data_IF_097785129105
#
_entry.id   IF_097785129105
#
_cell.length_a   1.000
_cell.length_b   1.000
_cell.length_c   1.000
_cell.angle_alpha   90.00
_cell.angle_beta   90.00
_cell.angle_gamma   90.00
#
_symmetry.space_group_name_H-M   'P 1'
#
loop_
_entity.id
_entity.type
_entity.pdbx_description
1 polymer ?
#
# COMPACT_ATOMS: atom_id res chain seq x y z
N UNK A 1 -5.44 9.77 6.07
CA UNK A 1 -3.99 10.26 7.34
C UNK A 1 -3.19 9.51 6.57
N UNK A 2 -2.79 8.53 5.21
CA UNK A 2 -1.82 8.41 4.86
C UNK A 2 -1.30 9.64 4.03
N UNK A 3 -1.91 10.40 3.22
CA UNK A 3 -1.74 11.53 2.44
C UNK A 3 -0.76 12.54 3.80
N UNK A 4 -1.10 12.85 4.74
CA UNK A 4 -0.59 13.76 5.79
C UNK A 4 1.15 12.99 6.32
N UNK A 5 0.98 11.51 6.32
CA UNK A 5 2.29 10.59 6.47
C UNK A 5 3.14 10.79 5.46
N UNK A 6 2.43 10.56 4.56
CA UNK A 6 3.56 10.86 2.72
C UNK A 6 4.29 12.11 3.05
N UNK A 7 2.96 13.37 3.00
CA UNK A 7 3.46 14.43 3.34
C UNK A 7 5.02 15.02 4.27
N UNK A 8 4.07 14.62 5.44
CA UNK A 8 5.10 14.55 6.61
C UNK A 8 7.09 14.16 6.43
N UNK A 9 6.91 12.64 6.03
CA UNK A 9 7.61 11.77 5.98
C UNK A 9 8.52 11.62 4.86
N UNK A 10 7.90 11.91 3.49
CA UNK A 10 8.25 11.76 2.02
C UNK A 10 8.53 12.95 1.12
N UNK A 11 7.99 14.22 1.87
CA UNK A 11 7.71 15.19 0.85
C UNK A 11 6.97 15.68 0.03
N UNK A 12 5.81 14.73 0.05
CA UNK A 12 5.03 14.51 -1.10
C UNK A 12 3.95 15.46 -0.66
N UNK A 13 3.95 16.79 -1.83
CA UNK A 13 3.55 17.78 -2.33
C UNK A 13 1.72 17.94 -2.66
N UNK A 14 1.31 17.37 -2.18
CA UNK A 14 -0.01 17.11 -2.38
C UNK A 14 -0.78 18.41 -2.53
N UNK A 15 -0.42 19.42 -1.71
CA UNK A 15 -1.54 20.95 -2.01
C UNK A 15 -1.85 21.06 -3.72
N UNK A 16 -0.76 21.15 -4.19
CA UNK A 16 -0.94 21.50 -5.64
C UNK A 16 -1.81 20.18 -6.37
N UNK A 17 -2.26 19.18 -6.42
CA UNK A 17 -2.71 18.12 -6.90
C UNK A 17 -4.10 17.51 -6.18
N UNK A 18 -5.14 17.29 -6.96
CA UNK A 18 -6.62 17.01 -6.95
C UNK A 18 -6.05 15.39 -7.00
N UNK A 19 -6.46 14.63 -5.58
CA UNK A 19 -5.93 13.05 -5.78
C UNK A 19 -7.45 12.25 -5.86
N UNK A 20 -7.47 11.21 -6.39
CA UNK A 20 -8.46 10.70 -6.31
C UNK A 20 -8.35 9.36 -6.60
N UNK A 21 -8.25 8.40 -5.98
CA UNK A 21 -8.31 6.94 -5.86
C UNK A 21 -9.73 6.27 -5.59
N UNK A 22 -9.31 4.93 -6.42
CA UNK A 22 -10.45 4.18 -7.04
C UNK A 22 -9.84 2.82 -6.23
N UNK A 23 -10.85 2.12 -5.65
CA UNK A 23 -10.81 0.48 -6.10
C UNK A 23 -10.96 -0.42 -6.96
N UNK A 24 -10.65 -0.68 -8.19
CA UNK A 24 -10.77 -1.44 -9.14
C UNK A 24 -12.12 -2.98 -8.79
N UNK A 25 -13.78 -2.64 -9.50
CA UNK A 25 -14.28 -4.05 -8.80
C UNK A 25 -15.45 -3.72 -7.92
N UNK A 26 -15.64 -2.22 -7.76
CA UNK A 26 -16.50 -1.70 -6.89
C UNK A 26 -16.80 -2.04 -5.94
N UNK A 27 -15.37 -2.73 -4.67
CA UNK A 27 -15.41 -3.54 -3.82
C UNK A 27 -14.89 -2.52 -2.78
N UNK A 28 -15.80 -2.86 -1.32
CA UNK A 28 -15.52 -1.94 -0.35
C UNK A 28 -14.32 -2.59 0.35
N UNK A 29 -13.17 -2.05 1.02
CA UNK A 29 -12.42 -2.42 1.83
C UNK A 29 -11.87 -1.41 2.88
N UNK A 30 -12.26 -2.23 4.64
CA UNK A 30 -12.02 -1.64 5.84
C UNK A 30 -11.22 -2.38 6.56
N UNK A 31 -10.27 -2.34 6.08
CA UNK A 31 -9.30 -2.90 7.05
C UNK A 31 -7.68 -2.11 6.79
N UNK A 32 -6.96 -1.95 7.92
CA UNK A 32 -5.56 -1.44 7.94
C UNK A 32 -4.32 -1.90 6.70
N UNK A 33 -4.24 -3.09 6.44
CA UNK A 33 -3.86 -3.50 5.53
C UNK A 33 -3.77 -3.11 3.96
N UNK A 34 -4.73 -2.40 3.73
CA UNK A 34 -5.04 -1.83 2.59
C UNK A 34 -4.15 -0.09 2.59
N UNK A 35 -3.67 0.26 3.53
CA UNK A 35 -2.69 1.45 3.44
C UNK A 35 -1.75 1.69 2.70
N UNK A 36 -0.43 0.59 3.00
CA UNK A 36 0.38 0.34 1.94
C UNK A 36 0.51 0.48 0.52
N UNK A 37 -0.77 -0.28 -0.05
CA UNK A 37 -0.93 -0.11 -1.57
C UNK A 37 -1.45 0.99 -2.15
N UNK A 38 -2.42 1.58 -0.83
CA UNK A 38 -3.02 3.13 -1.39
C UNK A 38 -1.76 3.88 -1.51
N UNK A 39 -0.83 3.91 -0.62
CA UNK A 39 0.38 5.40 -0.35
C UNK A 39 1.21 5.00 -1.75
N UNK A 40 1.07 3.55 -2.40
CA UNK A 40 2.36 2.92 -3.44
C UNK A 40 1.50 3.46 -4.44
N UNK A 41 -0.38 3.23 -4.98
CA UNK A 41 -0.35 4.00 -6.05
C UNK A 41 -0.46 5.41 -5.87
N UNK A 42 -0.26 6.73 -4.80
CA UNK A 42 -0.33 7.37 -5.16
C UNK A 42 0.64 7.88 -5.42
N UNK A 43 1.79 7.28 -4.51
CA UNK A 43 3.09 7.88 -5.02
C UNK A 43 3.81 7.45 -6.58
N UNK A 44 2.88 6.42 -7.43
CA UNK A 44 3.24 5.94 -8.76
C UNK A 44 2.72 6.60 -9.33
N UNK A 45 1.71 7.36 -9.02
CA UNK A 45 0.65 8.12 -9.92
C UNK A 45 1.15 10.03 -9.93
N UNK A 46 2.31 10.44 -8.71
CA UNK A 46 2.77 11.65 -8.75
C UNK A 46 3.78 11.46 -9.43
N UNK A 47 4.73 10.29 -9.22
CA UNK A 47 5.80 10.06 -9.93
C UNK A 47 6.01 9.94 -11.35
N UNK A 48 4.77 9.37 -12.05
CA UNK A 48 4.44 8.70 -12.68
C UNK A 48 5.42 7.50 -13.49
N UNK A 49 5.82 6.66 -12.65
CA UNK A 49 6.39 5.46 -12.42
C UNK A 49 5.44 4.07 -12.13
N UNK A 50 5.07 3.30 -13.24
CA UNK A 50 4.20 2.25 -12.79
C UNK A 50 4.89 1.23 -12.07
N UNK A 51 3.74 0.54 -10.98
CA UNK A 51 4.05 -0.50 -10.19
C UNK A 51 4.37 -1.88 -10.83
N UNK A 52 5.62 -2.81 -10.81
CA UNK A 52 5.25 -3.72 -11.62
C UNK A 52 3.90 -4.70 -11.40
N UNK A 53 3.33 -5.30 -12.48
CA UNK A 53 2.33 -5.87 -12.19
C UNK A 53 2.39 -7.37 -11.87
N UNK A 54 3.15 -7.17 -11.46
CA UNK A 54 3.82 -8.99 -10.66
C UNK A 54 3.83 -8.63 -9.11
N UNK A 55 3.35 -7.37 -8.97
CA UNK A 55 3.62 -6.50 -6.86
C UNK A 55 2.44 -6.60 -6.88
N UNK A 56 2.37 -7.20 -5.20
CA UNK A 56 1.39 -7.50 -4.49
C UNK A 56 2.01 -6.72 -3.37
N UNK A 57 0.72 -6.29 -2.49
CA UNK A 57 1.06 -5.31 -1.27
C UNK A 57 -0.04 -5.67 -0.07
N UNK A 58 0.68 -5.20 1.01
CA UNK A 58 -0.34 -5.01 2.54
C UNK A 58 0.71 -4.65 3.38
N UNK A 59 -0.49 -3.92 3.75
CA UNK A 59 0.46 -3.01 5.57
C UNK A 59 0.15 -1.83 5.70
N UNK A 60 -0.15 -1.69 7.01
CA UNK A 60 -0.89 -0.90 7.91
C UNK A 60 0.48 0.77 8.28
N UNK A 61 0.12 1.59 7.63
CA UNK A 61 1.06 2.91 7.79
C UNK A 61 1.10 3.59 9.23
N UNK A 62 1.60 3.63 9.88
CA UNK A 62 1.22 4.23 11.22
C UNK A 62 2.08 6.01 10.95
N UNK A 63 1.70 7.14 11.95
CA UNK A 63 1.91 7.98 11.72
C UNK A 63 3.49 8.27 11.38
N UNK A 64 4.16 7.24 12.21
CA UNK A 64 5.79 7.63 12.55
C UNK A 64 6.18 7.33 11.03
N UNK A 65 5.50 7.04 9.89
CA UNK A 65 6.05 6.41 8.72
C UNK A 65 6.33 4.66 8.84
N UNK A 66 6.05 4.43 10.04
CA UNK A 66 6.48 2.91 10.17
C UNK A 66 5.44 2.00 9.42
N UNK A 67 5.88 0.81 8.63
CA UNK A 67 4.93 -0.13 8.63
C UNK A 67 4.61 -1.48 9.38
N UNK A 68 3.46 -1.23 9.56
CA UNK A 68 2.75 -2.24 10.90
C UNK A 68 2.73 -3.48 11.22
N UNK A 69 2.10 -4.58 11.28
CA UNK A 69 1.78 -5.53 11.55
C UNK A 69 0.34 -5.40 10.80
N UNK A 70 -0.03 -6.68 10.28
CA UNK A 70 -1.62 -7.38 9.90
C UNK A 70 -1.58 -8.29 9.94
N UNK A 71 -3.18 -8.60 10.21
CA UNK A 71 -3.47 -9.81 10.62
C UNK A 71 -3.70 -10.81 8.85
N UNK A 72 -3.61 -11.92 9.23
CA UNK A 72 -3.21 -12.84 8.02
C UNK A 72 -2.25 -13.38 7.10
N UNK A 73 -1.05 -12.64 7.74
CA UNK A 73 -0.10 -12.26 6.90
C UNK A 73 0.34 -13.44 5.37
N UNK A 74 0.39 -14.27 6.34
CA UNK A 74 1.08 -16.42 5.40
C UNK A 74 -0.82 -16.06 4.49
N UNK A 75 -1.85 -16.12 4.76
CA UNK A 75 -3.07 -16.16 4.08
C UNK A 75 -2.76 -15.51 2.82
N UNK A 76 -2.53 -14.25 2.94
CA UNK A 76 -2.33 -13.01 1.68
C UNK A 76 -1.49 -13.31 0.95
N UNK A 77 -0.06 -13.58 1.69
CA UNK A 77 0.78 -14.36 0.73
C UNK A 77 0.98 -15.34 -0.28
N UNK A 78 0.08 -16.51 0.72
CA UNK A 78 -0.21 -17.99 0.04
C UNK A 78 -0.85 -17.40 -1.64
N UNK A 79 -2.01 -16.29 -0.87
CA UNK A 79 -2.99 -16.28 -2.01
C UNK A 79 -2.59 -15.33 -3.10
N UNK A 80 -1.56 -14.25 -2.88
CA UNK A 80 -0.81 -13.54 -3.68
C UNK A 80 -0.07 -14.47 -4.53
N UNK A 81 0.49 -15.68 -4.40
CA UNK A 81 1.61 -16.53 -4.70
C UNK A 81 0.66 -17.32 -5.69
N UNK A 82 -0.73 -17.55 -5.33
CA UNK A 82 -1.69 -18.65 -6.31
C UNK A 82 -1.87 -17.93 -7.49
N UNK A 83 -2.03 -16.64 -7.42
CA UNK A 83 -2.44 -15.82 -8.50
C UNK A 83 -1.00 -14.83 -9.48
N UNK A 84 -0.34 -15.66 -8.84
CA UNK A 84 1.07 -14.98 -10.02
C UNK A 84 1.53 -14.02 -9.67
N UNK A 85 1.60 -13.43 -8.42
CA UNK A 85 2.13 -12.35 -8.00
C UNK A 85 3.91 -12.68 -7.66
N UNK A 86 4.93 -12.03 -7.93
CA UNK A 86 6.63 -12.29 -8.07
C UNK A 86 6.86 -11.73 -6.74
N UNK A 87 6.49 -10.99 -6.83
CA UNK A 87 7.01 -9.74 -5.51
C UNK A 87 5.64 -9.50 -4.81
N UNK A 88 6.20 -9.49 -3.21
CA UNK A 88 5.02 -9.28 -2.70
C UNK A 88 5.79 -8.27 -1.17
N UNK A 89 5.18 -7.31 -1.29
CA UNK A 89 5.66 -6.41 -0.32
C UNK A 89 4.80 -6.47 1.28
N UNK A 90 5.57 -6.55 2.51
CA UNK A 90 4.52 -6.66 3.58
C UNK A 90 5.31 -6.18 4.80
N UNK A 91 5.23 -6.38 5.99
CA UNK A 91 5.20 -5.93 7.21
C UNK A 91 6.31 -6.44 7.24
N UNK A 92 7.78 -5.94 8.04
CA UNK A 92 8.76 -6.97 8.56
C UNK A 92 8.64 -8.13 9.55
N UNK A 93 7.78 -7.41 10.70
CA UNK A 93 7.20 -7.32 11.98
C UNK A 93 6.24 -8.75 11.41
N UNK A 94 5.82 -8.86 10.12
CA UNK A 94 5.14 -10.65 9.83
C UNK A 94 5.95 -11.70 9.43
N UNK A 95 7.05 -11.52 8.81
CA UNK A 95 8.03 -12.51 9.18
C UNK A 95 8.35 -12.99 10.35
N UNK A 96 7.96 -14.47 10.85
CA UNK A 96 8.70 -15.43 11.54
C UNK A 96 10.43 -15.83 11.02
#
# INVERSE_FOLDING_TARGET
MILAVLSRRLGFKADNYDLYINLVGGMFVNEPGADLPMAMAMISALKNMPIGEDTSSFGEIGLGGEIRFVSGAKKRVDEALSHGFKRIIYPHSCVK
#
